data_IF_055606631518
#
_entry.id   IF_055606631518
#
_cell.length_a   1.000
_cell.length_b   1.000
_cell.length_c   1.000
_cell.angle_alpha   90.00
_cell.angle_beta   90.00
_cell.angle_gamma   90.00
#
_symmetry.space_group_name_H-M   'P 1'
#
loop_
_entity.id
_entity.type
_entity.pdbx_description
1 polymer ?
#
# COMPACT_ATOMS: atom_id res chain seq x y z
N UNK A 1 -5.08 -12.51 42.73
CA UNK A 1 -5.99 -10.94 42.71
C UNK A 1 -6.39 -10.85 41.02
N UNK A 2 -7.96 -11.45 41.05
CA UNK A 2 -8.72 -11.63 39.87
C UNK A 2 -9.39 -9.75 39.21
N UNK A 3 -8.71 -9.49 38.84
CA UNK A 3 -9.02 -8.42 38.07
C UNK A 3 -9.97 -8.85 36.61
N UNK A 4 -10.92 -8.95 36.94
CA UNK A 4 -12.00 -8.99 36.41
C UNK A 4 -12.55 -7.71 35.02
N UNK A 5 -12.03 -8.29 33.62
CA UNK A 5 -12.10 -6.99 32.78
C UNK A 5 -13.74 -6.90 32.87
N UNK A 6 -14.29 -6.23 33.38
CA UNK A 6 -15.62 -5.38 32.87
C UNK A 6 -15.27 -4.96 31.80
N UNK A 7 -15.78 -6.18 30.35
CA UNK A 7 -15.54 -5.05 29.36
C UNK A 7 -16.86 -4.16 29.44
N UNK A 8 -16.32 -3.02 29.11
CA UNK A 8 -17.33 -1.67 28.87
C UNK A 8 -18.14 -1.68 28.02
N UNK A 9 -19.04 -2.21 28.30
CA UNK A 9 -20.54 -2.64 26.93
C UNK A 9 -20.69 -1.12 26.37
N UNK A 10 -20.41 -0.42 26.57
CA UNK A 10 -21.11 1.02 25.96
C UNK A 10 -19.89 1.37 25.09
N UNK A 11 -20.42 2.24 23.89
CA UNK A 11 -19.98 3.10 23.02
C UNK A 11 -19.68 3.78 23.55
N UNK A 12 -17.84 3.94 23.11
CA UNK A 12 -17.35 5.48 23.30
C UNK A 12 -17.39 6.45 23.39
N UNK A 13 -17.56 7.38 24.53
CA UNK A 13 -18.41 8.74 24.41
C UNK A 13 -17.87 9.74 23.40
N UNK A 14 -18.36 10.78 22.72
CA UNK A 14 -17.69 11.22 21.70
C UNK A 14 -16.30 12.18 22.65
N UNK A 15 -16.27 12.69 23.33
CA UNK A 15 -15.23 13.07 24.44
C UNK A 15 -13.95 12.02 23.68
N UNK A 16 -14.49 10.83 24.36
CA UNK A 16 -13.20 9.79 24.18
C UNK A 16 -12.82 9.71 22.57
N UNK A 17 -13.65 9.72 22.07
CA UNK A 17 -13.46 9.59 20.48
C UNK A 17 -13.01 10.53 19.90
N UNK A 18 -13.39 11.51 20.47
CA UNK A 18 -12.31 12.96 19.96
C UNK A 18 -10.52 12.49 20.54
N UNK A 19 -10.54 12.33 21.90
CA UNK A 19 -8.91 12.39 21.96
C UNK A 19 -8.44 11.27 20.97
N UNK A 20 -9.55 10.00 21.42
CA UNK A 20 -8.54 9.34 20.62
C UNK A 20 -8.08 9.88 19.29
N UNK A 21 -8.60 10.12 18.29
CA UNK A 21 -8.43 10.66 16.99
C UNK A 21 -7.34 12.00 17.14
N UNK A 22 -7.57 12.92 18.43
CA UNK A 22 -6.13 13.71 18.71
C UNK A 22 -4.85 12.87 18.99
N UNK A 23 -4.90 12.01 19.97
CA UNK A 23 -4.09 10.44 19.99
C UNK A 23 -3.50 10.09 18.30
N UNK A 24 -4.09 10.08 17.61
CA UNK A 24 -3.70 9.57 16.21
C UNK A 24 -4.24 8.28 15.92
N UNK A 25 -4.84 7.59 17.35
CA UNK A 25 -4.98 6.18 17.62
C UNK A 25 -6.86 6.15 16.60
N UNK A 26 -6.62 6.26 15.62
CA UNK A 26 -8.00 5.74 14.69
C UNK A 26 -7.96 4.18 14.11
N UNK A 27 -9.21 3.84 14.69
CA UNK A 27 -9.26 2.52 13.69
C UNK A 27 -9.63 2.74 12.03
N UNK A 28 -8.01 2.25 11.85
CA UNK A 28 -7.38 1.74 10.17
C UNK A 28 -8.24 0.28 9.80
N UNK A 29 -8.77 0.25 9.55
CA UNK A 29 -8.95 -0.38 8.30
C UNK A 29 -7.75 -0.89 7.12
N UNK A 30 -6.38 -1.44 7.21
CA UNK A 30 -5.52 -2.00 6.40
C UNK A 30 -6.07 -2.87 5.25
N UNK A 31 -7.06 -3.15 5.49
CA UNK A 31 -7.70 -3.86 3.58
C UNK A 31 -8.67 -2.86 3.01
N UNK A 32 -9.15 -1.69 3.51
CA UNK A 32 -9.64 -0.57 2.58
C UNK A 32 -8.49 -0.59 2.10
N UNK A 33 -7.73 0.37 2.54
CA UNK A 33 -6.37 1.22 2.45
C UNK A 33 -5.72 0.37 0.41
N UNK A 34 -5.66 -1.04 1.06
CA UNK A 34 -4.99 -2.07 0.36
C UNK A 34 -6.13 -2.20 -0.93
N UNK A 35 -7.15 -2.26 -0.96
CA UNK A 35 -7.98 -2.72 -2.11
C UNK A 35 -8.31 -1.53 -2.56
N UNK A 36 -7.98 -0.04 -2.65
CA UNK A 36 -8.11 1.50 -2.79
C UNK A 36 -6.88 1.28 -3.74
N UNK A 37 -5.64 0.72 -2.78
CA UNK A 37 -4.74 1.01 -3.79
C UNK A 37 -4.64 0.07 -4.91
N UNK A 38 -4.94 -1.16 -4.68
CA UNK A 38 -4.73 -1.90 -5.80
C UNK A 38 -5.90 -1.45 -7.12
N UNK A 39 -6.86 -1.58 -6.79
CA UNK A 39 -7.83 -0.72 -7.83
C UNK A 39 -7.44 0.16 -8.71
N UNK A 40 -6.49 1.56 -7.71
CA UNK A 40 -5.84 2.97 -8.81
C UNK A 40 -4.97 2.18 -9.30
N UNK A 41 -3.88 1.07 -8.66
CA UNK A 41 -3.00 0.60 -9.64
C UNK A 41 -3.18 -0.41 -11.12
N UNK A 42 -3.96 -0.94 -11.04
CA UNK A 42 -5.07 -1.87 -12.00
C UNK A 42 -5.69 -0.82 -12.90
N UNK A 43 -6.29 0.11 -12.31
CA UNK A 43 -7.65 1.25 -13.19
C UNK A 43 -5.96 1.85 -13.98
N UNK A 44 -5.08 2.54 -13.35
CA UNK A 44 -3.88 2.80 -13.84
C UNK A 44 -2.99 2.29 -14.99
N UNK A 45 -2.76 1.15 -15.08
CA UNK A 45 -2.44 -0.06 -16.04
C UNK A 45 -3.42 0.33 -17.02
N UNK A 46 -4.64 -0.33 -17.07
CA UNK A 46 -5.78 -0.46 -17.87
C UNK A 46 -5.69 0.78 -18.57
N UNK A 47 -5.73 1.91 -18.21
CA UNK A 47 -5.83 3.18 -19.23
C UNK A 47 -5.00 3.42 -19.33
N UNK A 48 -3.54 3.46 -19.01
CA UNK A 48 -1.96 3.89 -19.35
C UNK A 48 -1.08 2.95 -20.04
N UNK A 49 -1.73 1.47 -20.19
CA UNK A 49 -1.22 0.33 -20.72
C UNK A 49 -0.95 0.30 -22.05
N UNK A 50 -1.28 0.87 -23.11
CA UNK A 50 -0.84 1.61 -24.02
C UNK A 50 0.07 2.68 -24.64
N UNK A 51 -0.02 3.42 -23.77
CA UNK A 51 1.17 4.88 -23.44
C UNK A 51 2.47 4.13 -23.11
N UNK A 52 2.92 3.17 -21.89
CA UNK A 52 3.51 2.24 -21.62
C UNK A 52 3.92 1.13 -22.85
N UNK A 53 3.30 0.34 -23.49
CA UNK A 53 3.88 0.12 -24.54
C UNK A 53 4.65 0.76 -25.65
N UNK A 54 3.88 1.38 -26.13
CA UNK A 54 4.60 2.67 -27.10
C UNK A 54 5.41 3.09 -26.73
N UNK A 55 5.66 3.48 -25.48
CA UNK A 55 7.26 3.81 -25.09
C UNK A 55 8.00 2.48 -24.65
N UNK A 56 7.99 1.62 -24.47
CA UNK A 56 8.63 0.52 -24.72
C UNK A 56 9.00 0.33 -25.97
N UNK A 57 8.05 0.22 -26.58
CA UNK A 57 8.26 0.03 -28.27
C UNK A 57 9.26 1.47 -28.89
N UNK A 58 8.96 2.34 -28.50
CA UNK A 58 9.98 3.45 -28.68
C UNK A 58 11.46 3.17 -28.29
N UNK A 59 11.72 2.80 -26.98
CA UNK A 59 12.73 2.56 -26.38
C UNK A 59 13.65 1.38 -27.41
N UNK A 60 13.00 -0.04 -27.43
CA UNK A 60 13.59 -0.85 -28.61
C UNK A 60 14.03 0.13 -29.61
N UNK A 61 13.47 0.71 -30.62
CA UNK A 61 13.40 1.16 -31.87
C UNK A 61 14.80 2.45 -31.60
N UNK A 62 14.74 2.83 -30.19
CA UNK A 62 16.10 3.78 -30.31
C UNK A 62 17.38 2.78 -29.66
N UNK A 63 17.30 1.57 -28.87
CA UNK A 63 18.58 0.84 -28.87
C UNK A 63 19.20 0.01 -30.24
N UNK A 64 18.24 0.45 -31.31
CA UNK A 64 18.80 -0.41 -32.60
C UNK A 64 19.53 0.82 -33.60
N UNK A 65 19.08 2.10 -33.01
CA UNK A 65 19.42 3.10 -33.91
C UNK A 65 20.99 3.45 -32.68
N UNK A 66 21.22 3.50 -31.97
CA UNK A 66 22.33 3.17 -30.86
C UNK A 66 23.76 2.79 -31.38
N UNK A 67 23.19 1.08 -31.48
CA UNK A 67 24.09 0.43 -32.21
C UNK A 67 25.05 0.72 -33.40
N UNK A 68 24.83 1.59 -34.29
CA UNK A 68 25.60 2.43 -34.94
C UNK A 68 26.34 3.11 -34.38
N UNK A 69 26.13 3.53 -33.42
CA UNK A 69 27.31 4.40 -32.69
C UNK A 69 28.25 3.76 -32.08
N UNK A 70 29.43 4.60 -31.58
CA UNK A 70 30.74 4.43 -30.95
C UNK A 70 29.96 4.12 -29.57
N UNK A 71 30.40 3.03 -28.43
CA UNK A 71 30.26 3.20 -27.54
C UNK A 71 30.29 4.15 -26.42
N UNK A 72 31.26 5.13 -26.68
CA UNK A 72 31.27 6.43 -25.73
C UNK A 72 29.97 7.25 -26.10
N UNK A 73 29.83 7.42 -27.05
CA UNK A 73 28.59 8.15 -27.56
C UNK A 73 26.95 7.50 -26.97
N UNK A 74 27.31 6.14 -27.57
CA UNK A 74 25.73 5.42 -27.74
C UNK A 74 25.51 5.33 -25.58
N UNK A 75 26.33 4.92 -24.88
CA UNK A 75 26.11 4.88 -23.41
C UNK A 75 25.23 5.56 -22.57
N UNK A 76 25.82 6.70 -23.05
CA UNK A 76 25.10 8.36 -22.23
C UNK A 76 24.09 8.19 -22.67
N UNK A 77 23.71 8.61 -23.89
CA UNK A 77 22.17 8.86 -24.74
C UNK A 77 21.32 7.56 -24.23
N UNK A 78 21.86 5.92 -24.15
CA UNK A 78 20.95 5.03 -24.04
C UNK A 78 20.48 5.06 -22.36
N UNK A 79 21.59 5.57 -21.07
CA UNK A 79 20.97 6.08 -19.85
C UNK A 79 20.25 7.13 -19.87
N UNK A 80 20.31 8.02 -20.56
CA UNK A 80 19.60 9.05 -20.72
C UNK A 80 18.00 8.71 -20.84
N UNK A 81 17.92 8.07 -21.99
CA UNK A 81 16.48 7.70 -22.41
C UNK A 81 16.06 6.86 -21.46
N UNK A 82 16.99 5.85 -21.06
CA UNK A 82 16.20 4.96 -19.94
C UNK A 82 15.56 5.17 -18.77
N UNK A 83 16.30 6.70 -18.17
CA UNK A 83 16.22 7.12 -16.80
C UNK A 83 14.58 7.90 -17.20
N UNK A 84 14.64 8.57 -18.18
CA UNK A 84 13.36 9.31 -18.97
C UNK A 84 12.04 8.25 -19.31
N UNK A 85 12.17 7.02 -19.71
CA UNK A 85 11.45 5.98 -19.79
C UNK A 85 10.90 5.63 -18.28
N UNK A 86 12.00 5.58 -17.27
CA UNK A 86 11.61 4.86 -16.44
C UNK A 86 10.97 6.06 -15.41
N UNK A 87 11.10 7.51 -15.20
CA UNK A 87 10.11 8.43 -14.58
C UNK A 87 9.26 8.20 -15.80
N UNK A 88 8.96 8.49 -16.92
CA UNK A 88 7.51 8.44 -17.09
C UNK A 88 6.49 7.40 -17.11
N UNK A 89 7.18 5.98 -17.42
CA UNK A 89 6.50 4.89 -16.81
C UNK A 89 5.87 4.83 -15.29
N UNK A 90 7.07 4.74 -14.26
CA UNK A 90 6.90 4.71 -13.21
C UNK A 90 6.61 6.01 -12.26
N UNK A 91 6.95 7.00 -12.79
CA UNK A 91 6.35 8.34 -11.60
C UNK A 91 4.79 8.69 -11.58
N UNK A 92 4.26 8.78 -12.69
CA UNK A 92 3.03 8.39 -12.36
C UNK A 92 1.85 7.31 -11.46
N UNK A 93 2.33 6.23 -11.81
CA UNK A 93 2.18 5.07 -11.61
C UNK A 93 2.24 5.56 -10.08
N UNK A 94 3.48 5.68 -9.64
CA UNK A 94 3.47 6.15 -8.03
C UNK A 94 2.48 7.37 -7.20
N UNK A 95 2.79 8.28 -8.01
CA UNK A 95 1.80 9.52 -8.25
C UNK A 95 0.33 8.84 -7.88
N UNK A 96 -0.14 7.99 -8.81
CA UNK A 96 -1.54 7.63 -8.66
C UNK A 96 -1.87 6.55 -7.45
N UNK A 97 -0.56 6.03 -7.30
CA UNK A 97 -0.75 5.01 -5.63
C UNK A 97 -0.63 6.14 -4.13
N UNK A 98 0.23 6.62 -4.54
CA UNK A 98 0.12 7.38 -3.29
C UNK A 98 -0.91 8.87 -2.94
N UNK A 99 -0.93 9.17 -4.23
CA UNK A 99 -2.88 9.98 -4.29
C UNK A 99 -3.78 9.05 -3.27
N UNK A 100 -3.64 7.89 -4.00
CA UNK A 100 -5.37 6.80 -3.89
C UNK A 100 -5.17 6.70 -2.64
N UNK A 101 -3.54 6.12 -2.11
CA UNK A 101 -3.31 5.58 -0.11
C UNK A 101 -3.82 6.84 0.50
N UNK A 102 -3.46 8.09 0.22
CA UNK A 102 -3.77 9.31 0.84
C UNK A 102 -5.45 9.33 0.91
N UNK A 103 -5.94 9.61 -0.21
CA UNK A 103 -7.48 9.87 -0.60
C UNK A 103 -8.02 8.88 0.75
N UNK A 104 -7.72 7.38 0.56
CA UNK A 104 -8.27 6.28 1.04
C UNK A 104 -8.08 6.65 2.41
N UNK A 105 -6.50 7.07 2.94
CA UNK A 105 -6.75 7.47 4.43
C UNK A 105 -7.75 8.25 4.73
N UNK A 106 -7.59 9.85 4.06
CA UNK A 106 -8.97 10.67 4.46
C UNK A 106 -10.37 10.10 4.84
N UNK A 107 -10.33 9.39 3.77
CA UNK A 107 -11.91 9.09 3.71
C UNK A 107 -12.23 7.98 4.57
N UNK A 108 -11.02 7.10 4.92
CA UNK A 108 -11.04 5.78 6.36
C UNK A 108 -11.19 6.88 7.80
N UNK A 109 -10.37 8.00 7.51
CA UNK A 109 -10.25 8.73 9.16
C UNK A 109 -11.46 9.84 8.94
N UNK A 110 -12.42 9.96 8.10
CA UNK A 110 -13.41 11.34 8.43
C UNK A 110 -12.65 12.67 8.17
N UNK A 111 -11.39 12.63 7.69
CA UNK A 111 -10.66 13.86 7.34
C UNK A 111 -9.14 14.03 7.75
N UNK A 112 -8.79 15.09 7.71
CA UNK A 112 -6.67 14.95 7.99
C UNK A 112 -6.76 14.95 9.59
N UNK A 113 -5.86 13.89 10.16
CA UNK A 113 -6.03 13.85 11.69
C UNK A 113 -4.38 14.23 11.78
N UNK A 114 -4.09 15.17 12.06
CA UNK A 114 -2.06 15.58 12.41
C UNK A 114 -1.92 14.81 13.96
N UNK A 115 -1.06 14.23 14.48
CA UNK A 115 -0.82 13.70 15.81
C UNK A 115 0.76 13.19 15.76
N UNK A 116 1.55 13.79 16.96
CA UNK A 116 2.62 13.58 17.05
C UNK A 116 2.85 12.96 18.14
N UNK A 117 1.90 12.27 18.68
CA UNK A 117 1.77 11.23 19.73
C UNK A 117 2.70 10.09 19.07
N UNK A 118 2.16 8.98 18.37
CA UNK A 118 2.90 7.91 17.91
C UNK A 118 3.76 8.31 17.28
N UNK A 119 4.50 9.60 17.15
CA UNK A 119 6.13 9.07 17.13
C UNK A 119 6.74 9.49 18.41
N UNK A 120 6.23 9.51 19.63
CA UNK A 120 6.90 8.84 20.46
C UNK A 120 7.20 7.46 20.65
N UNK A 121 8.75 7.12 20.88
CA UNK A 121 9.29 5.86 21.01
C UNK A 121 8.80 5.18 22.62
N UNK A 122 7.76 4.41 22.22
CA UNK A 122 7.08 3.99 23.65
C UNK A 122 7.91 2.45 23.84
N UNK A 123 9.15 2.09 24.97
CA UNK A 123 9.61 1.17 25.01
C UNK A 123 8.79 0.09 25.48
N UNK A 124 6.91 -0.19 25.63
CA UNK A 124 6.35 -0.47 26.18
C UNK A 124 5.89 -1.46 24.74
N UNK A 125 6.00 -1.09 23.25
CA UNK A 125 5.66 -1.74 22.12
C UNK A 125 7.02 -2.70 21.50
N UNK A 126 7.57 -2.43 22.42
CA UNK A 126 8.94 -2.93 21.64
C UNK A 126 9.28 -4.20 22.42
N UNK A 127 8.70 -4.98 23.33
CA UNK A 127 8.75 -5.68 24.23
C UNK A 127 8.32 -7.24 23.30
N UNK A 128 9.50 -8.10 23.04
CA UNK A 128 9.48 -9.24 21.95
C UNK A 128 8.13 -10.04 22.64
N UNK A 129 8.14 -10.33 23.91
CA UNK A 129 7.00 -11.48 24.84
C UNK A 129 5.92 -11.15 24.72
N UNK A 130 5.63 -9.66 24.38
CA UNK A 130 4.32 -9.37 23.83
C UNK A 130 3.48 -9.70 22.48
N UNK A 131 5.09 -9.21 21.79
CA UNK A 131 4.70 -9.88 19.97
C UNK A 131 4.25 -11.15 20.11
N UNK A 132 5.43 -11.89 20.91
CA UNK A 132 4.88 -13.83 20.40
C UNK A 132 3.54 -13.64 21.39
N UNK A 133 3.22 -13.43 22.23
CA UNK A 133 1.80 -13.67 23.11
C UNK A 133 0.74 -12.95 21.99
N UNK A 134 0.81 -11.96 21.09
CA UNK A 134 -0.08 -11.68 20.34
C UNK A 134 -0.46 -12.63 18.84
N UNK A 135 1.03 -13.09 18.59
CA UNK A 135 1.13 -14.42 17.40
C UNK A 135 0.41 -15.50 17.93
N UNK A 136 0.58 -15.80 19.35
CA UNK A 136 -0.61 -17.15 19.79
C UNK A 136 -2.19 -16.87 20.32
N UNK A 137 -2.31 -15.40 20.21
CA UNK A 137 -3.89 -14.71 20.54
C UNK A 137 -4.75 -15.40 19.51
N UNK A 138 -6.19 -15.51 19.93
CA UNK A 138 -7.37 -16.06 18.95
C UNK A 138 -7.34 -15.22 18.23
N UNK A 139 -6.90 -14.15 18.42
CA UNK A 139 -7.24 -12.70 17.20
C UNK A 139 -5.69 -12.85 15.89
N UNK A 140 -5.14 -13.30 16.43
CA UNK A 140 -4.19 -13.84 15.23
C UNK A 140 -4.54 -14.63 14.38
N UNK A 141 -5.36 -16.06 14.87
CA UNK A 141 -5.79 -17.19 14.70
C UNK A 141 -6.78 -16.66 13.50
N UNK A 142 -8.05 -15.83 13.93
CA UNK A 142 -8.53 -15.11 13.09
C UNK A 142 -8.12 -14.38 12.02
N UNK A 143 -7.08 -13.71 12.03
CA UNK A 143 -6.61 -12.50 10.82
C UNK A 143 -5.43 -14.00 10.25
N UNK A 144 -4.96 -15.00 10.35
CA UNK A 144 -4.68 -16.02 9.48
C UNK A 144 -5.92 -16.78 8.70
N UNK A 145 -7.28 -17.05 9.17
CA UNK A 145 -7.80 -17.64 8.89
C UNK A 145 -8.97 -16.58 7.82
N UNK A 146 -8.86 -15.34 7.99
CA UNK A 146 -8.97 -14.44 6.64
C UNK A 146 -8.01 -14.44 5.54
N UNK A 147 -7.06 -14.17 6.60
CA UNK A 147 -5.88 -14.06 5.29
C UNK A 147 -6.20 -15.25 3.89
N UNK A 148 -5.89 -16.79 4.27
CA UNK A 148 -6.36 -18.17 3.59
C UNK A 148 -7.47 -18.24 3.05
N UNK A 149 -8.81 -17.65 3.49
CA UNK A 149 -9.66 -17.04 2.58
C UNK A 149 -9.31 -16.22 1.18
N UNK A 150 -9.17 -15.53 1.37
CA UNK A 150 -8.68 -14.10 0.60
C UNK A 150 -7.59 -14.63 -0.52
N UNK A 151 -6.47 -15.13 -0.11
CA UNK A 151 -6.01 -16.34 -1.08
C UNK A 151 -6.78 -17.64 -1.79
N UNK A 152 -7.37 -17.95 -1.33
CA UNK A 152 -8.38 -18.90 -1.98
C UNK A 152 -9.39 -18.46 -2.97
N UNK A 153 -9.67 -17.26 -2.71
CA UNK A 153 -10.64 -16.70 -3.08
C UNK A 153 -10.09 -15.86 -4.57
N UNK A 154 -8.71 -15.23 -4.71
CA UNK A 154 -7.81 -14.69 -5.72
C UNK A 154 -7.44 -15.82 -6.41
N UNK A 155 -7.17 -17.19 -6.04
CA UNK A 155 -6.43 -17.88 -6.89
C UNK A 155 -7.96 -18.68 -7.70
N UNK A 156 -8.86 -18.71 -7.26
CA UNK A 156 -9.85 -19.25 -8.04
C UNK A 156 -10.01 -18.32 -8.89
N UNK A 157 -10.59 -16.75 -8.81
CA UNK A 157 -10.98 -15.78 -9.71
C UNK A 157 -9.88 -15.36 -11.01
N UNK A 158 -8.31 -15.97 -10.54
CA UNK A 158 -7.35 -16.02 -11.46
C UNK A 158 -7.54 -17.01 -12.09
N UNK A 159 -7.72 -18.31 -11.79
CA UNK A 159 -7.95 -19.69 -12.63
C UNK A 159 -9.55 -19.72 -13.52
N UNK A 160 -10.15 -18.71 -12.80
CA UNK A 160 -11.08 -18.88 -13.60
C UNK A 160 -11.26 -17.96 -15.06
N UNK A 161 -10.18 -16.82 -14.69
CA UNK A 161 -10.13 -15.63 -15.44
C UNK A 161 -8.88 -16.40 -16.80
N UNK A 162 -8.45 -17.39 -16.48
CA UNK A 162 -7.05 -17.70 -17.24
C UNK A 162 -8.31 -19.14 -18.51
N UNK A 163 -8.82 -19.71 -17.62
CA UNK A 163 -9.47 -20.77 -18.57
C UNK A 163 -10.49 -19.90 -19.65
#
# INVERSE_FOLDING_TARGET
>A
MSDTSEEKTHAASPKKLSEARKKGQLPRSSDFVRAVGTCAGLGYLWLRGSVIEDKCREALLLATKLQSLPFDTAVPQALVVLVQLTVAAVGPLLGTLVAAVILASLLANGGFVFSLEPMKLSFKKIDPFEGLKRLGSARSMVEVCKTMFKVLVLSATFSIVLL
#
